data_IF_024419654240
#
_entry.id   IF_024419654240
#
_cell.length_a   1.000
_cell.length_b   1.000
_cell.length_c   1.000
_cell.angle_alpha   90.00
_cell.angle_beta   90.00
_cell.angle_gamma   90.00
#
_symmetry.space_group_name_H-M   'P 1'
#
loop_
_entity.id
_entity.type
_entity.pdbx_description
1 polymer ?
#
# COMPACT_ATOMS: atom_id res chain seq x y z
N UNK A 1 -22.75 20.68 -2.48
CA UNK A 1 -21.26 20.02 -2.73
C UNK A 1 -21.11 18.78 -2.32
N UNK A 2 -20.70 17.79 -3.74
CA UNK A 2 -20.95 16.88 -3.51
C UNK A 2 -19.69 16.53 -2.20
N UNK A 3 -19.86 15.88 -1.48
CA UNK A 3 -18.28 15.33 -0.73
C UNK A 3 -17.30 14.19 -1.23
N UNK A 4 -16.38 14.38 -0.94
CA UNK A 4 -15.77 13.25 -2.00
C UNK A 4 -15.70 11.93 -1.14
N UNK A 5 -15.55 10.79 -1.47
CA UNK A 5 -15.89 9.64 -0.84
C UNK A 5 -13.83 9.01 -0.59
N UNK A 6 -13.28 8.56 0.73
CA UNK A 6 -12.40 8.30 0.49
C UNK A 6 -12.45 6.74 0.59
N UNK A 7 -11.23 6.15 0.08
CA UNK A 7 -11.57 4.45 -0.80
C UNK A 7 -10.32 3.98 -0.20
N UNK A 8 -9.68 2.95 0.03
CA UNK A 8 -8.19 2.40 0.50
C UNK A 8 -8.23 1.34 -0.78
N UNK A 9 -7.43 1.18 -1.39
CA UNK A 9 -7.24 0.18 -2.28
C UNK A 9 -6.25 -0.50 -2.22
N UNK A 10 -6.66 -2.34 -1.91
CA UNK A 10 -5.06 -3.24 -1.88
C UNK A 10 -4.96 -3.84 -3.46
N UNK A 11 -4.02 -3.91 -3.86
CA UNK A 11 -3.44 -4.46 -5.33
C UNK A 11 -2.50 -5.08 -5.49
N UNK A 12 -2.82 -6.54 -6.22
CA UNK A 12 -1.62 -7.71 -5.63
C UNK A 12 -1.57 -7.96 -7.44
N UNK A 13 -0.34 -7.51 -8.01
CA UNK A 13 -0.07 -8.09 -9.53
C UNK A 13 -0.27 -9.63 -9.90
N UNK A 14 -1.07 -9.83 -10.77
CA UNK A 14 -1.45 -11.10 -10.95
C UNK A 14 -0.13 -11.97 -11.31
N UNK A 15 0.10 -13.37 -10.90
CA UNK A 15 1.06 -14.63 -10.45
C UNK A 15 1.91 -14.46 -11.90
N UNK A 16 1.64 -14.55 -13.22
CA UNK A 16 2.02 -14.90 -14.68
C UNK A 16 3.40 -13.66 -14.39
N UNK A 17 4.46 -13.89 -14.57
CA UNK A 17 5.53 -13.61 -14.49
C UNK A 17 6.10 -12.33 -15.62
N UNK A 18 5.26 -12.92 -17.40
CA UNK A 18 5.41 -11.45 -18.21
C UNK A 18 4.30 -10.49 -18.19
N UNK A 19 2.98 -10.68 -17.45
CA UNK A 19 2.34 -10.15 -16.29
C UNK A 19 2.57 -8.77 -15.74
N UNK A 20 3.55 -9.61 -15.12
CA UNK A 20 3.66 -8.85 -13.82
C UNK A 20 5.06 -7.99 -13.92
N UNK A 21 6.21 -8.75 -15.15
CA UNK A 21 6.96 -7.78 -15.58
C UNK A 21 6.68 -6.47 -16.49
N UNK A 22 5.66 -7.08 -17.45
CA UNK A 22 4.91 -5.57 -18.19
C UNK A 22 4.23 -4.59 -17.18
N UNK A 23 3.73 -4.92 -15.85
CA UNK A 23 3.19 -4.37 -15.23
C UNK A 23 3.95 -2.85 -14.47
N UNK A 24 5.23 -3.93 -13.68
CA UNK A 24 6.47 -3.30 -13.51
C UNK A 24 7.20 -2.38 -14.17
N UNK A 25 7.30 -2.46 -15.32
CA UNK A 25 8.02 -1.98 -16.46
C UNK A 25 6.98 -0.68 -16.50
N UNK A 26 5.79 -0.91 -16.94
CA UNK A 26 4.98 -0.01 -17.86
C UNK A 26 4.78 1.42 -16.44
N UNK A 27 4.44 0.84 -15.02
CA UNK A 27 4.11 1.80 -14.28
C UNK A 27 5.89 2.28 -13.72
N UNK A 28 6.75 1.85 -14.08
CA UNK A 28 8.19 2.45 -13.82
C UNK A 28 8.62 3.38 -14.65
N UNK A 29 8.38 3.40 -15.72
CA UNK A 29 8.13 4.02 -16.86
C UNK A 29 7.04 5.60 -17.00
N UNK A 30 5.94 5.63 -16.47
CA UNK A 30 4.89 6.42 -16.49
C UNK A 30 5.60 7.73 -15.59
N UNK A 31 5.01 9.03 -16.33
CA UNK A 31 5.59 10.46 -16.41
C UNK A 31 4.50 10.95 -15.58
N UNK A 32 4.65 12.14 -14.94
CA UNK A 32 3.63 12.98 -13.97
C UNK A 32 2.42 13.20 -14.89
N UNK A 33 2.86 13.54 -16.52
CA UNK A 33 1.31 13.27 -17.31
C UNK A 33 0.47 12.40 -17.63
N UNK A 34 1.01 11.16 -17.71
CA UNK A 34 0.17 9.71 -17.45
C UNK A 34 -0.32 9.62 -16.52
N UNK A 35 0.46 10.07 -15.20
CA UNK A 35 -0.43 9.63 -14.03
C UNK A 35 -1.60 10.39 -13.92
N UNK A 36 -1.62 11.55 -14.63
CA UNK A 36 -2.55 12.83 -14.42
C UNK A 36 -4.16 12.32 -15.05
N UNK A 37 -3.65 11.82 -16.11
CA UNK A 37 -4.56 11.51 -17.75
C UNK A 37 -5.15 10.11 -17.07
N UNK A 38 -4.27 9.13 -16.26
CA UNK A 38 -5.10 7.84 -15.65
C UNK A 38 -6.03 8.52 -14.90
N UNK A 39 -5.31 8.96 -13.82
CA UNK A 39 -6.53 9.66 -12.50
C UNK A 39 -8.04 9.97 -12.83
N UNK A 40 -8.08 11.01 -13.99
CA UNK A 40 -9.30 11.77 -14.48
C UNK A 40 -9.99 12.37 -13.07
N UNK A 41 -10.99 11.49 -12.85
CA UNK A 41 -11.86 12.22 -11.64
C UNK A 41 -11.39 12.10 -10.08
N UNK A 42 -10.59 11.01 -10.55
CA UNK A 42 -9.70 10.28 -8.82
C UNK A 42 -8.84 11.33 -8.49
N UNK A 43 -8.76 11.83 -7.01
CA UNK A 43 -7.83 12.47 -6.53
C UNK A 43 -6.78 11.04 -5.74
N UNK A 44 -6.02 10.99 -6.37
CA UNK A 44 -4.86 9.84 -5.51
C UNK A 44 -4.18 10.88 -3.85
N UNK A 45 -4.41 10.21 -3.12
CA UNK A 45 -3.88 11.07 -1.32
C UNK A 45 -2.43 10.23 -1.59
N UNK A 46 -1.98 9.12 -1.77
CA UNK A 46 -0.77 8.16 -1.43
C UNK A 46 -1.19 6.97 -1.95
N UNK A 47 -0.32 6.18 -2.88
CA UNK A 47 0.22 4.66 -3.42
C UNK A 47 1.96 4.31 -2.91
N UNK A 48 1.64 3.36 -2.40
CA UNK A 48 2.90 2.54 -1.50
C UNK A 48 3.01 1.33 -2.03
N UNK A 49 4.26 0.70 -2.82
CA UNK A 49 4.32 -0.50 -3.25
C UNK A 49 5.42 -1.19 -2.09
N UNK A 50 4.88 -2.59 -1.92
CA UNK A 50 5.90 -3.74 -0.99
C UNK A 50 6.29 -4.72 -2.44
N UNK A 51 7.46 -4.24 -2.89
CA UNK A 51 7.78 -4.21 -4.40
C UNK A 51 8.62 -5.90 -4.60
N UNK A 52 8.89 -6.06 -3.45
CA UNK A 52 9.04 -7.74 -2.88
C UNK A 52 8.21 -8.49 -3.55
N UNK A 53 6.81 -8.19 -3.02
CA UNK A 53 5.71 -8.91 -2.94
C UNK A 53 4.77 -8.79 -4.43
N UNK A 54 5.10 -8.16 -4.77
CA UNK A 54 4.32 -7.78 -6.13
C UNK A 54 2.78 -7.22 -5.38
N UNK A 55 2.46 -6.29 -4.55
CA UNK A 55 1.67 -6.00 -3.60
C UNK A 55 1.54 -4.27 -3.57
N UNK A 56 1.03 -3.57 -3.45
CA UNK A 56 0.82 -2.07 -2.78
C UNK A 56 -0.58 -1.99 -2.34
N UNK A 57 -0.39 -0.48 -2.04
CA UNK A 57 -1.58 0.16 -1.73
C UNK A 57 -1.92 1.52 -1.79
N UNK A 58 -3.05 1.80 -2.04
CA UNK A 58 -2.98 3.24 -2.02
C UNK A 58 -4.01 3.59 -1.41
N UNK A 59 -3.83 4.99 -1.26
CA UNK A 59 -5.71 6.04 -0.83
C UNK A 59 -6.31 7.10 -2.13
N UNK A 60 -7.39 6.40 -2.08
CA UNK A 60 -7.88 8.27 -2.97
C UNK A 60 -9.14 8.67 -2.64
N UNK A 61 -9.44 9.85 -3.40
CA UNK A 61 -10.49 10.45 -2.96
C UNK A 61 -11.75 10.32 -4.35
N UNK A 62 -12.89 10.31 -4.33
CA UNK A 62 -13.54 9.92 -5.47
C UNK A 62 -14.83 10.58 -5.20
N UNK A 63 -15.74 11.18 -6.25
CA UNK A 63 -17.30 12.12 -5.53
C UNK A 63 -17.75 10.90 -6.21
N UNK A 64 -17.78 9.93 -6.70
CA UNK A 64 -18.41 8.76 -6.85
C UNK A 64 -17.99 7.68 -7.28
N UNK A 65 -18.64 6.84 -6.64
CA UNK A 65 -17.72 4.94 -7.16
C UNK A 65 -17.83 4.64 -8.39
N UNK A 66 -18.45 5.60 -9.71
CA UNK A 66 -18.48 5.46 -11.06
C UNK A 66 -17.13 5.89 -11.16
N UNK A 67 -16.93 7.19 -10.59
CA UNK A 67 -15.35 7.59 -11.22
C UNK A 67 -14.10 6.57 -10.71
N UNK A 68 -13.90 5.94 -9.49
CA UNK A 68 -13.18 4.86 -9.12
C UNK A 68 -13.36 3.65 -10.14
N UNK A 69 -13.95 2.92 -10.17
CA UNK A 69 -14.65 2.06 -10.98
C UNK A 69 -13.88 2.00 -12.81
N UNK A 70 -14.50 2.95 -12.90
CA UNK A 70 -13.82 4.02 -14.37
C UNK A 70 -12.36 4.14 -13.99
N UNK A 71 -11.64 4.32 -13.39
CA UNK A 71 -9.95 4.59 -12.75
C UNK A 71 -9.67 2.79 -12.41
N UNK A 72 -10.00 2.28 -12.12
CA UNK A 72 -9.66 1.03 -11.48
C UNK A 72 -9.66 0.19 -13.09
N UNK A 73 -10.60 0.12 -14.04
CA UNK A 73 -10.39 -0.46 -15.50
C UNK A 73 -9.23 -0.66 -15.98
N UNK A 74 -8.46 0.49 -15.83
CA UNK A 74 -7.12 0.19 -16.43
C UNK A 74 -6.48 -0.69 -15.79
N UNK A 75 -5.94 -1.00 -14.81
CA UNK A 75 -5.51 -1.78 -14.15
C UNK A 75 -5.54 -3.48 -13.95
N UNK A 76 -6.85 -3.87 -14.02
CA UNK A 76 -7.45 -5.02 -13.89
C UNK A 76 -7.23 -5.90 -14.79
N UNK A 77 -6.17 -6.07 -15.79
CA UNK A 77 -5.93 -7.00 -16.42
C UNK A 77 -4.29 -7.46 -16.09
N UNK A 78 -4.05 -6.28 -15.22
CA UNK A 78 -2.63 -6.26 -14.08
C UNK A 78 -2.48 -7.20 -12.70
N UNK A 79 -3.16 -6.67 -12.38
CA UNK A 79 -3.46 -7.17 -10.93
C UNK A 79 -5.30 -7.42 -10.24
N UNK A 80 -5.29 -8.09 -9.87
CA UNK A 80 -6.50 -7.97 -8.01
C UNK A 80 -6.37 -6.87 -7.71
N UNK A 81 -7.37 -6.30 -7.48
CA UNK A 81 -7.78 -4.63 -6.88
C UNK A 81 -8.80 -5.05 -6.26
N UNK A 82 -8.77 -4.76 -4.78
CA UNK A 82 -9.87 -4.96 -3.89
C UNK A 82 -10.10 -3.46 -3.36
N UNK A 83 -11.33 -2.84 -3.36
CA UNK A 83 -11.49 -1.32 -3.03
C UNK A 83 -12.33 -1.44 -2.01
N UNK A 84 -12.15 -0.87 -0.93
CA UNK A 84 -13.37 0.31 0.05
C UNK A 84 -13.32 1.17 0.92
N UNK A 85 -14.83 1.30 0.85
CA UNK A 85 -14.89 2.74 0.98
C UNK A 85 -14.51 2.70 2.59
N UNK A 86 -13.65 4.03 3.15
CA UNK A 86 -13.14 3.94 4.69
C UNK A 86 -13.24 5.40 4.79
N UNK A 87 -13.26 5.43 6.39
CA UNK A 87 -13.37 6.71 6.96
C UNK A 87 -11.63 7.17 7.55
N UNK A 88 -11.80 8.88 7.27
CA UNK A 88 -10.47 8.90 8.07
C UNK A 88 -10.79 9.24 9.44
N UNK A 89 -9.65 9.46 10.43
CA UNK A 89 -9.25 9.47 11.37
C UNK A 89 -10.46 9.88 12.29
N UNK A 90 -10.86 11.44 11.88
CA UNK A 90 -11.75 12.38 12.32
C UNK A 90 -13.42 11.64 11.86
N UNK A 91 -13.01 11.20 11.07
CA UNK A 91 -14.72 10.93 10.63
C UNK A 91 -14.84 9.44 11.32
N UNK A 92 -14.32 8.90 11.23
CA UNK A 92 -14.44 7.60 12.60
C UNK A 92 -14.78 7.83 13.90
N UNK A 93 -13.69 8.77 14.40
CA UNK A 93 -13.86 9.46 16.14
C UNK A 93 -15.74 9.85 16.01
N UNK A 94 -15.70 11.02 15.31
CA UNK A 94 -17.16 11.46 15.11
C UNK A 94 -18.17 10.13 15.07
N UNK A 95 -17.94 9.28 14.22
CA UNK A 95 -19.14 8.26 14.58
C UNK A 95 -19.65 7.20 15.48
N UNK A 96 -18.09 7.09 16.11
CA UNK A 96 -18.40 6.39 16.95
C UNK A 96 -18.73 7.65 18.53
N UNK A 97 -18.39 8.35 18.61
CA UNK A 97 -19.03 9.50 19.71
C UNK A 97 -20.27 10.07 19.41
N UNK A 98 -20.74 10.24 18.26
CA UNK A 98 -22.12 10.46 17.99
C UNK A 98 -21.51 12.15 18.31
N UNK A 99 -20.93 12.96 18.08
CA UNK A 99 -20.47 14.21 18.51
C UNK A 99 -19.16 14.33 17.90
N UNK A 100 -18.86 15.68 17.83
CA UNK A 100 -17.54 16.28 17.19
C UNK A 100 -16.30 15.64 18.47
N UNK A 101 -15.21 15.01 17.60
CA UNK A 101 -14.29 14.98 18.67
C UNK A 101 -13.09 15.45 19.86
N UNK A 102 -12.69 15.60 20.96
CA UNK A 102 -12.23 16.36 21.64
C UNK A 102 -10.69 17.43 20.85
N UNK A 103 -10.41 16.68 19.73
CA UNK A 103 -9.18 17.05 18.86
C UNK A 103 -9.27 16.68 17.12
N UNK A 104 -9.02 17.36 16.65
CA UNK A 104 -8.70 16.34 14.92
C UNK A 104 -7.73 16.26 15.02
N UNK A 105 -6.93 15.54 14.45
CA UNK A 105 -6.19 14.65 13.55
C UNK A 105 -5.86 15.58 12.36
N UNK A 106 -4.60 16.07 12.21
CA UNK A 106 -4.03 16.79 10.58
C UNK A 106 -3.12 16.15 10.50
N UNK A 107 -3.13 15.41 9.58
CA UNK A 107 -1.79 14.52 8.53
C UNK A 107 -1.26 15.43 7.67
N UNK A 108 -0.05 16.16 7.78
CA UNK A 108 0.65 17.16 7.48
C UNK A 108 0.50 16.86 5.77
N UNK A 109 0.58 15.70 5.37
CA UNK A 109 0.74 15.09 3.70
C UNK A 109 0.48 13.57 3.62
N UNK A 110 -0.28 13.46 3.19
CA UNK A 110 -0.63 11.61 2.75
C UNK A 110 0.48 11.01 1.68
N UNK A 111 1.48 11.95 0.75
CA UNK A 111 2.14 11.56 0.17
C UNK A 111 3.82 11.63 0.65
N UNK A 112 3.85 11.27 1.56
CA UNK A 112 4.85 11.38 2.67
C UNK A 112 5.95 10.43 2.27
N UNK A 113 6.92 10.50 1.90
CA UNK A 113 8.32 9.93 1.76
C UNK A 113 8.88 9.40 3.33
N UNK A 114 9.46 8.54 3.24
CA UNK A 114 9.88 8.45 4.79
C UNK A 114 10.24 9.16 5.00
N UNK A 115 10.46 9.83 6.53
CA UNK A 115 11.35 11.07 7.08
C UNK A 115 13.12 10.66 6.73
N UNK A 116 14.04 11.33 7.17
CA UNK A 116 15.47 11.27 7.14
C UNK A 116 15.86 9.94 7.90
N UNK A 117 16.53 9.12 7.67
CA UNK A 117 17.02 7.64 8.60
C UNK A 117 15.65 7.27 8.59
N UNK A 118 14.81 7.03 8.43
CA UNK A 118 13.71 6.14 8.88
C UNK A 118 13.16 5.38 7.32
N UNK A 119 12.07 4.93 7.63
CA UNK A 119 11.62 3.74 6.54
C UNK A 119 10.03 3.55 6.84
N UNK A 120 9.73 3.40 5.93
CA UNK A 120 8.00 3.54 5.72
C UNK A 120 7.03 2.38 5.83
N UNK A 121 6.29 2.41 6.35
CA UNK A 121 5.34 1.40 6.33
C UNK A 121 4.36 1.39 6.33
N UNK A 122 2.92 0.51 5.67
CA UNK A 122 1.89 0.17 6.02
C UNK A 122 1.59 -0.44 6.98
N UNK A 123 0.89 -0.31 7.40
CA UNK A 123 0.36 -0.66 8.92
C UNK A 123 -1.11 -1.21 8.54
N UNK A 124 -1.89 -2.64 8.58
CA UNK A 124 -3.53 -2.80 9.03
C UNK A 124 -3.51 -3.29 10.05
N UNK A 125 -4.49 -3.20 10.47
CA UNK A 125 -4.97 -4.09 12.08
C UNK A 125 -6.65 -4.41 11.62
N UNK A 126 -6.94 -5.48 12.42
CA UNK A 126 -7.97 -6.02 12.64
C UNK A 126 -8.47 -6.29 13.59
N UNK A 127 -9.54 -5.61 14.06
CA UNK A 127 -9.90 -6.10 15.40
C UNK A 127 -9.78 -7.47 15.68
N UNK A 128 -9.99 -8.46 16.82
CA UNK A 128 -10.36 -9.84 16.70
C UNK A 128 -11.85 -9.63 17.66
N UNK A 129 -12.15 -11.35 17.15
CA UNK A 129 -13.32 -11.26 17.31
C UNK A 129 -13.73 -11.00 18.90
N UNK A 130 -15.42 -9.74 18.95
CA UNK A 130 -15.56 -9.51 20.50
C UNK A 130 -14.95 -8.51 20.79
N UNK A 131 -14.00 -7.77 20.29
CA UNK A 131 -12.81 -6.94 20.75
C UNK A 131 -13.41 -5.14 19.93
N UNK A 132 -13.93 -5.33 19.09
CA UNK A 132 -14.11 -3.86 18.19
C UNK A 132 -14.92 -3.11 18.64
N UNK A 133 -15.84 -2.80 19.57
CA UNK A 133 -16.57 -2.28 20.50
C UNK A 133 -15.59 -1.39 21.49
N UNK A 134 -15.03 -2.49 22.27
CA UNK A 134 -13.92 -1.94 22.76
C UNK A 134 -12.72 -1.06 22.68
N UNK A 135 -11.85 -1.51 21.41
CA UNK A 135 -11.53 -1.21 20.31
C UNK A 135 -11.58 0.62 20.20
N UNK A 136 -12.71 0.61 19.23
CA UNK A 136 -13.34 1.32 18.50
C UNK A 136 -13.66 2.65 19.86
N UNK A 137 -13.76 2.56 20.96
CA UNK A 137 -14.05 3.52 22.27
C UNK A 137 -12.77 3.83 22.55
N UNK A 138 -11.92 2.88 22.75
CA UNK A 138 -10.73 3.13 23.03
C UNK A 138 -9.99 4.23 22.06
N UNK A 139 -9.86 3.88 20.68
CA UNK A 139 -9.94 4.76 19.85
C UNK A 139 -9.75 6.47 19.89
N UNK A 140 -11.18 6.30 20.16
CA UNK A 140 -12.36 7.60 19.41
C UNK A 140 -11.78 8.31 21.49
N UNK A 141 -11.48 8.02 21.83
CA UNK A 141 -11.45 8.77 23.71
C UNK A 141 -9.91 9.09 23.54
N UNK A 142 -9.05 8.63 22.90
CA UNK A 142 -7.69 9.36 23.23
C UNK A 142 -7.50 10.59 22.68
N UNK A 143 -7.07 11.36 23.82
CA UNK A 143 -6.57 12.76 23.89
C UNK A 143 -5.17 13.19 23.13
N UNK A 144 -5.10 14.09 22.44
CA UNK A 144 -3.65 14.40 21.55
C UNK A 144 -2.71 13.93 22.27
N UNK A 145 -2.34 13.86 23.23
CA UNK A 145 -1.45 13.40 24.13
C UNK A 145 -1.15 11.82 24.17
N UNK A 146 -2.65 11.51 24.51
CA UNK A 146 -2.14 9.82 24.48
C UNK A 146 -1.78 9.14 23.15
N UNK A 147 -2.81 9.85 22.29
CA UNK A 147 -2.29 9.33 20.92
C UNK A 147 -0.83 9.92 20.04
N UNK A 148 -0.63 10.88 20.52
CA UNK A 148 1.17 11.15 20.37
C UNK A 148 2.16 9.99 21.00
N UNK A 149 1.49 9.75 22.33
CA UNK A 149 2.56 8.74 23.03
C UNK A 149 2.34 7.74 22.72
N UNK A 150 1.24 7.05 21.87
CA UNK A 150 0.70 5.60 21.74
C UNK A 150 1.60 5.24 21.07
N UNK A 151 1.87 6.28 19.93
CA UNK A 151 2.27 6.08 18.52
C UNK A 151 4.10 6.26 18.42
N UNK A 152 4.67 7.01 19.76
CA UNK A 152 5.95 6.81 20.04
C UNK A 152 6.52 7.62 19.28
N UNK A 153 7.91 6.77 18.63
CA UNK A 153 8.83 7.66 17.77
C UNK A 153 8.39 7.39 16.13
N UNK A 154 6.95 6.64 16.16
CA UNK A 154 6.94 6.72 14.71
C UNK A 154 6.07 7.82 14.49
N UNK A 155 6.37 8.09 13.19
CA UNK A 155 5.35 9.27 12.88
C UNK A 155 3.73 8.49 11.93
N UNK A 156 2.61 8.78 12.37
CA UNK A 156 1.89 8.47 11.47
C UNK A 156 1.58 9.78 10.20
N UNK A 157 1.24 9.24 9.11
CA UNK A 157 1.02 10.19 7.78
C UNK A 157 -0.33 9.67 7.28
N UNK A 158 -1.07 9.19 7.70
CA UNK A 158 -2.84 9.09 7.71
C UNK A 158 -3.38 7.40 8.22
N UNK A 159 -4.41 7.66 8.50
CA UNK A 159 -4.90 5.98 9.32
C UNK A 159 -6.57 6.19 8.33
N UNK A 160 -6.63 5.27 8.12
CA UNK A 160 -8.12 4.93 7.71
C UNK A 160 -8.87 3.71 8.15
N UNK A 161 -10.29 3.89 8.01
CA UNK A 161 -10.98 3.25 9.18
C UNK A 161 -11.59 2.08 8.41
N UNK A 162 -12.15 1.12 8.56
CA UNK A 162 -13.32 0.36 7.50
C UNK A 162 -14.68 -0.33 9.31
N UNK A 163 -15.06 0.72 9.32
CA UNK A 163 -15.53 0.21 10.89
C UNK A 163 -16.38 -0.97 10.81
N UNK A 164 -17.37 -1.28 9.60
CA UNK A 164 -18.11 -2.39 9.56
C UNK A 164 -17.25 -3.90 9.22
N UNK A 165 -15.89 -3.76 9.09
CA UNK A 165 -15.25 -4.71 9.16
C UNK A 165 -14.64 -5.06 9.87
N UNK A 166 -14.31 -3.80 11.24
CA UNK A 166 -12.99 -3.97 12.27
C UNK A 166 -11.61 -3.76 11.94
N UNK A 167 -11.41 -3.07 11.02
CA UNK A 167 -10.45 -3.26 10.21
C UNK A 167 -10.47 -1.78 9.94
N UNK A 168 -8.83 -1.71 10.00
CA UNK A 168 -8.43 -0.10 9.31
C UNK A 168 -6.78 0.12 9.51
N UNK A 169 -6.78 0.95 8.61
CA UNK A 169 -5.28 1.07 7.54
C UNK A 169 -4.48 2.38 8.29
N UNK A 170 -2.97 2.10 8.61
CA UNK A 170 -2.26 3.06 8.77
C UNK A 170 -0.65 3.29 8.01
N UNK A 171 -0.43 4.61 6.89
CA UNK A 171 1.15 4.45 6.88
C UNK A 171 2.23 5.58 7.50
N UNK A 172 3.00 4.97 7.76
CA UNK A 172 3.37 5.49 9.03
C UNK A 172 5.53 5.58 8.59
N UNK A 173 6.44 6.47 8.82
CA UNK A 173 7.38 6.33 9.05
C UNK A 173 8.03 6.09 10.37
N UNK A 174 9.11 5.04 10.78
CA UNK A 174 9.56 4.97 11.61
C UNK A 174 10.83 4.96 11.57
N UNK A 175 12.24 5.57 13.15
CA UNK A 175 13.38 4.77 12.08
C UNK A 175 13.94 3.72 13.15
N UNK A 176 12.99 2.85 13.47
CA UNK A 176 13.31 1.34 13.92
C UNK A 176 12.23 0.32 13.57
N UNK A 177 12.22 -1.13 13.08
CA UNK A 177 11.09 -1.78 13.46
C UNK A 177 10.38 -2.10 14.77
N UNK A 178 12.28 -1.64 15.54
CA UNK A 178 11.37 -2.05 17.24
C UNK A 178 10.16 -1.22 17.68
N UNK A 179 10.80 0.14 17.50
CA UNK A 179 9.21 1.10 17.52
C UNK A 179 8.23 0.95 17.08
N UNK A 180 8.06 0.42 16.02
CA UNK A 180 6.79 0.24 15.33
C UNK A 180 6.48 -0.96 15.82
N UNK A 181 7.03 -2.28 16.71
CA UNK A 181 6.30 -3.09 17.31
C UNK A 181 5.76 -2.78 18.76
N UNK A 182 6.93 -2.05 19.37
CA UNK A 182 6.50 -0.96 20.48
C UNK A 182 4.63 -0.75 19.99
N UNK A 183 4.60 0.08 19.60
CA UNK A 183 3.03 0.13 18.77
C UNK A 183 2.27 -0.20 18.47
N UNK A 184 2.84 -1.02 18.14
CA UNK A 184 1.22 -2.61 17.42
C UNK A 184 1.43 -3.25 18.84
N UNK A 185 2.40 -3.61 19.33
CA UNK A 185 2.06 -4.18 20.97
C UNK A 185 1.28 -3.34 21.70
N UNK A 186 0.91 -2.15 21.93
CA UNK A 186 -0.04 -1.42 22.78
C UNK A 186 -1.51 -1.86 21.92
N UNK A 187 -1.54 -1.95 21.10
CA UNK A 187 -2.89 -2.44 20.37
C UNK A 187 -3.49 -4.31 20.66
N UNK A 188 -2.17 -4.89 20.91
CA UNK A 188 -2.12 -6.16 20.68
C UNK A 188 -3.49 -7.07 20.97
N UNK A 189 -3.46 -6.52 22.50
CA UNK A 189 -5.19 -7.26 23.38
C UNK A 189 -6.07 -7.39 22.51
N UNK A 190 -6.46 -5.81 21.20
CA UNK A 190 -7.71 -5.58 21.09
C UNK A 190 -7.66 -5.95 19.75
N UNK A 191 -6.66 -6.23 18.70
CA UNK A 191 -6.33 -6.30 17.26
C UNK A 191 -5.24 -7.54 17.03
N UNK A 192 -5.60 -8.00 15.84
CA UNK A 192 -3.94 -8.45 14.91
C UNK A 192 -3.68 -7.49 14.30
N UNK A 193 -2.17 -6.78 14.00
CA UNK A 193 -1.78 -5.71 13.52
C UNK A 193 -0.58 -6.54 12.12
N UNK A 194 -0.65 -5.82 11.00
CA UNK A 194 0.08 -6.23 10.02
C UNK A 194 1.02 -5.03 10.03
N UNK A 195 2.75 -5.50 9.45
CA UNK A 195 3.50 -4.43 9.25
C UNK A 195 3.94 -4.60 8.30
N UNK A 196 3.86 -3.33 6.82
CA UNK A 196 4.25 -4.53 5.68
C UNK A 196 5.31 -3.39 4.97
N UNK A 197 6.96 -2.99 5.07
CA UNK A 197 7.50 -2.34 4.84
C UNK A 197 7.08 -1.94 2.81
N UNK A 198 7.08 -0.51 3.00
CA UNK A 198 6.57 -0.54 1.44
C UNK A 198 7.82 1.34 1.20
N UNK A 199 8.09 1.08 -0.39
CA UNK A 199 8.41 2.34 -0.80
C UNK A 199 6.95 3.51 -1.64
N UNK A 200 7.40 4.67 -1.12
CA UNK A 200 6.57 5.52 -2.12
C UNK A 200 6.62 5.93 -3.62
N UNK A 201 5.85 6.16 -4.36
CA UNK A 201 5.89 5.95 -5.92
C UNK A 201 7.40 6.33 -5.97
N UNK A 202 7.54 7.33 -6.01
CA UNK A 202 8.77 8.14 -6.82
C UNK A 202 9.92 6.98 -6.52
N UNK A 203 10.19 6.37 -5.15
CA UNK A 203 10.88 5.42 -4.96
C UNK A 203 10.97 4.07 -5.73
N UNK A 204 9.45 3.72 -5.36
CA UNK A 204 9.18 2.04 -6.17
C UNK A 204 9.70 2.57 -7.96
N UNK A 205 9.28 3.49 -8.35
CA UNK A 205 9.99 3.86 -9.88
C UNK A 205 11.25 3.44 -9.77
N UNK A 206 12.26 3.75 -9.12
CA UNK A 206 13.52 4.06 -9.01
C UNK A 206 14.13 2.40 -8.92
N UNK A 207 13.62 2.22 -7.71
CA UNK A 207 14.12 0.10 -7.59
C UNK A 207 13.87 -0.33 -9.09
N UNK A 208 12.48 0.04 -9.30
CA UNK A 208 12.32 -1.09 -10.52
C UNK A 208 12.83 -0.58 -11.66
N UNK A 209 13.07 0.49 -11.78
CA UNK A 209 13.87 0.96 -13.25
C UNK A 209 16.00 0.48 -13.08
N UNK A 210 16.01 0.55 -11.71
CA UNK A 210 17.48 0.14 -11.41
C UNK A 210 17.68 -1.45 -11.14
N UNK A 211 16.70 -2.48 -11.09
CA UNK A 211 16.26 -3.49 -10.15
C UNK A 211 16.10 -4.22 -11.61
N UNK A 212 15.88 -4.23 -12.46
CA UNK A 212 15.34 -5.14 -13.65
C UNK A 212 16.77 -5.54 -14.49
N UNK A 213 17.61 -4.57 -14.37
CA UNK A 213 18.94 -4.78 -15.07
C UNK A 213 19.65 -6.60 -14.79
N UNK A 214 19.47 -7.08 -13.44
CA UNK A 214 19.74 -8.10 -13.10
C UNK A 214 19.03 -9.14 -13.60
N UNK A 215 17.40 -9.27 -13.63
CA UNK A 215 16.67 -9.96 -14.60
C UNK A 215 16.78 -9.93 -15.58
N UNK A 216 17.17 -9.06 -16.38
CA UNK A 216 17.40 -8.68 -18.04
C UNK A 216 18.50 -9.42 -18.38
N UNK A 217 20.03 -9.28 -17.58
CA UNK A 217 21.00 -10.25 -17.58
C UNK A 217 20.66 -11.63 -17.29
N UNK A 218 20.02 -11.56 -16.56
CA UNK A 218 19.74 -13.68 -15.94
C UNK A 218 18.68 -14.35 -16.99
N UNK A 219 18.34 -13.57 -17.68
CA UNK A 219 17.26 -13.70 -18.47
C UNK A 219 17.98 -14.27 -20.36
N UNK A 220 18.75 -13.42 -20.38
CA UNK A 220 19.86 -13.31 -21.35
C UNK A 220 20.82 -14.13 -21.26
N UNK A 221 21.51 -14.55 -20.09
CA UNK A 221 22.18 -15.68 -19.74
C UNK A 221 21.33 -17.25 -20.06
N UNK A 222 20.33 -17.30 -19.66
CA UNK A 222 19.26 -18.54 -19.50
C UNK A 222 18.99 -19.06 -20.67
N UNK A 223 19.05 -17.97 -22.39
CA UNK A 223 18.80 -17.82 -23.07
C UNK A 223 19.69 -18.38 -24.19
N UNK A 224 21.64 -17.98 -23.58
CA UNK A 224 22.45 -18.29 -24.13
C UNK A 224 22.29 -20.07 -23.52
N UNK A 225 22.46 -20.21 -22.31
CA UNK A 225 22.40 -21.48 -21.68
C UNK A 225 21.69 -22.67 -22.61
N UNK A 226 20.34 -21.84 -23.19
CA UNK A 226 19.46 -23.03 -23.70
C UNK A 226 19.26 -23.49 -24.65
N UNK A 227 20.28 -22.26 -25.91
CA UNK A 227 20.95 -22.20 -27.27
C UNK A 227 22.28 -23.07 -27.40
N UNK A 228 23.00 -22.99 -26.11
CA UNK A 228 24.28 -24.25 -26.11
C UNK A 228 23.68 -25.63 -25.86
N UNK A 229 22.90 -25.81 -24.98
CA UNK A 229 21.84 -26.88 -24.65
C UNK A 229 21.49 -27.72 -26.19
N UNK A 230 20.72 -26.98 -26.46
CA UNK A 230 20.26 -27.14 -28.42
C UNK A 230 21.84 -27.63 -29.35
N UNK A 231 22.20 -26.98 -29.18
CA UNK A 231 23.30 -27.57 -30.60
C UNK A 231 24.06 -28.48 -29.99
N UNK A 232 23.97 -28.84 -28.51
CA UNK A 232 25.20 -30.22 -28.16
C UNK A 232 24.03 -31.23 -27.98
N UNK A 233 23.04 -31.35 -28.16
CA UNK A 233 22.08 -32.31 -28.45
C UNK A 233 22.18 -32.85 -30.00
N UNK A 234 22.39 -32.08 -31.12
CA UNK A 234 22.09 -32.14 -32.45
C UNK A 234 23.31 -32.43 -32.97
N UNK A 235 24.39 -32.86 -31.93
CA UNK A 235 25.67 -33.46 -32.42
C UNK A 235 26.22 -34.84 -31.87
N UNK A 236 25.14 -35.35 -31.50
CA UNK A 236 25.06 -36.66 -30.95
C UNK A 236 24.66 -37.15 -32.21
N UNK A 237 24.83 -37.56 -33.57
CA UNK A 237 24.43 -38.51 -34.23
C UNK A 237 25.49 -39.56 -33.95
N UNK A 238 25.20 -40.62 -33.58
CA UNK A 238 25.53 -41.91 -33.34
C UNK A 238 25.52 -42.28 -34.93
N UNK A 239 27.36 -42.44 -35.17
CA UNK A 239 27.45 -43.19 -36.95
C UNK A 239 27.04 -44.58 -36.26
N UNK A 240 25.55 -45.47 -37.43
CA UNK A 240 25.16 -46.50 -37.14
C UNK A 240 27.31 -47.42 -37.48
#
# INVERSE_FOLDING_TARGET
MCEYNTYVCEYKLLPEHTTRETCMTFFGGMTKEDDLQELKNVKLLGRWTAVGEGKGYCVAEAKCNKDMQEWLTNWVTMADIKVMPCLDDNQQRELILGSPPSYYVTFDKVNSSALPNQSLYWIQYQFKPGSEQMGFNAFASLTEEEDKSDSGKCTPFGRWHIPSLGKGFAIASSPSVMDLYKWAHNWGELCNVEIIPVTEDKETRSIISNGFGFQIKYNKLMEELSQYSNKNSNNCCYPN
#
